data_IF_073655673200
#
_entry.id   IF_073655673200
#
_cell.length_a   1.000
_cell.length_b   1.000
_cell.length_c   1.000
_cell.angle_alpha   90.00
_cell.angle_beta   90.00
_cell.angle_gamma   90.00
#
_symmetry.space_group_name_H-M   'P 1'
#
loop_
_entity.id
_entity.type
_entity.pdbx_description
1 polymer ?
#
# COMPACT_ATOMS: atom_id res chain seq x y z
N UNK A 1 18.79 30.58 89.84
CA UNK A 1 19.47 29.17 89.11
C UNK A 1 18.83 28.77 87.55
N UNK A 2 17.02 29.08 87.96
CA UNK A 2 16.70 28.33 86.99
C UNK A 2 16.30 29.32 85.44
N UNK A 3 17.01 30.51 85.62
CA UNK A 3 16.46 30.93 83.99
C UNK A 3 17.94 30.93 82.95
N UNK A 4 18.68 30.85 83.48
CA UNK A 4 19.93 30.76 82.92
C UNK A 4 20.35 28.80 82.45
N UNK A 5 19.67 27.87 82.82
CA UNK A 5 19.81 26.97 82.52
C UNK A 5 18.13 26.59 80.93
N UNK A 6 17.67 27.53 81.62
CA UNK A 6 16.46 28.04 80.10
C UNK A 6 16.98 28.25 78.98
N UNK A 7 18.08 29.56 79.17
CA UNK A 7 17.93 29.95 77.83
C UNK A 7 19.76 29.24 76.97
N UNK A 8 20.13 28.94 78.17
CA UNK A 8 21.03 27.31 77.36
C UNK A 8 20.60 26.72 76.81
N UNK A 9 19.12 26.01 76.86
CA UNK A 9 18.39 24.99 76.60
C UNK A 9 17.78 25.82 75.35
N UNK A 10 17.37 26.38 75.04
CA UNK A 10 16.65 27.49 73.85
C UNK A 10 18.21 27.33 72.44
N UNK A 11 19.25 28.35 73.30
CA UNK A 11 20.20 28.40 72.53
C UNK A 11 20.66 26.89 72.29
N UNK A 12 20.76 25.39 72.60
CA UNK A 12 21.81 24.31 72.03
C UNK A 12 19.91 23.91 71.38
N UNK A 13 18.65 24.59 71.44
CA UNK A 13 17.53 23.84 70.64
C UNK A 13 18.45 24.74 68.71
N UNK A 14 18.32 25.88 69.13
CA UNK A 14 18.49 26.81 67.80
C UNK A 14 19.96 26.27 67.19
N UNK A 15 20.98 26.55 67.77
CA UNK A 15 21.90 25.39 67.07
C UNK A 15 21.67 23.70 66.45
N UNK A 16 21.03 23.07 67.22
CA UNK A 16 20.38 22.09 66.11
C UNK A 16 19.40 22.05 64.81
N UNK A 17 18.54 23.36 64.92
CA UNK A 17 17.97 23.42 63.91
C UNK A 17 18.79 24.23 62.88
N UNK A 18 19.93 24.55 63.32
CA UNK A 18 20.79 25.52 61.92
C UNK A 18 21.32 24.07 61.57
N UNK A 19 22.32 23.48 62.37
CA UNK A 19 22.68 22.32 61.51
C UNK A 19 22.11 21.38 60.79
N UNK A 20 20.39 21.31 61.20
CA UNK A 20 19.67 20.51 60.56
C UNK A 20 19.25 20.72 59.15
N UNK A 21 18.92 22.43 59.06
CA UNK A 21 18.85 23.28 58.04
C UNK A 21 20.14 23.13 56.81
N UNK A 22 21.32 23.29 57.71
CA UNK A 22 22.61 22.90 56.71
C UNK A 22 22.98 21.85 56.14
N UNK A 23 22.49 20.48 56.54
CA UNK A 23 22.83 19.81 55.97
C UNK A 23 21.43 19.08 54.83
N UNK A 24 19.82 19.78 55.25
CA UNK A 24 19.14 19.75 54.55
C UNK A 24 19.44 20.39 53.26
N UNK A 25 20.20 21.65 53.57
CA UNK A 25 20.80 22.16 52.11
C UNK A 25 21.58 21.82 50.99
N UNK A 26 22.85 21.20 52.03
CA UNK A 26 23.71 20.40 51.33
C UNK A 26 23.34 19.68 50.52
N UNK A 27 22.43 18.37 50.89
CA UNK A 27 21.63 17.02 50.46
C UNK A 27 21.14 17.96 49.10
N UNK A 28 20.23 19.28 49.52
CA UNK A 28 19.46 19.48 48.06
C UNK A 28 20.83 19.99 46.73
N UNK A 29 21.81 20.43 47.66
CA UNK A 29 22.94 21.10 46.58
C UNK A 29 23.33 19.83 45.63
N UNK A 30 23.92 18.73 46.32
CA UNK A 30 24.16 17.83 45.72
C UNK A 30 22.85 16.61 44.81
N UNK A 31 21.73 16.85 45.14
CA UNK A 31 20.75 16.69 44.19
C UNK A 31 20.86 17.55 43.09
N UNK A 32 20.86 19.05 43.16
CA UNK A 32 21.19 19.69 41.95
C UNK A 32 22.13 19.64 41.38
N UNK A 33 23.67 19.07 41.74
CA UNK A 33 24.58 19.09 41.09
C UNK A 33 24.19 17.69 39.96
N UNK A 34 23.81 16.43 40.69
CA UNK A 34 23.80 15.20 40.05
C UNK A 34 22.24 15.34 39.00
N UNK A 35 21.59 16.30 38.39
CA UNK A 35 20.75 16.73 37.38
C UNK A 35 21.49 17.64 36.68
N UNK A 36 22.02 18.54 36.85
CA UNK A 36 22.82 19.33 35.82
C UNK A 36 23.97 18.42 35.10
N UNK A 37 24.39 17.50 35.83
CA UNK A 37 24.89 16.29 35.00
C UNK A 37 24.40 15.35 34.12
N UNK A 38 23.32 15.00 34.50
CA UNK A 38 22.80 14.50 33.94
C UNK A 38 22.15 15.37 32.45
N UNK A 39 21.85 16.76 32.88
CA UNK A 39 21.10 17.30 31.61
C UNK A 39 22.68 17.60 30.53
N UNK A 40 23.44 17.80 31.48
CA UNK A 40 24.78 18.04 30.50
C UNK A 40 25.12 16.54 29.80
N UNK A 41 25.18 15.71 30.07
CA UNK A 41 25.62 14.55 28.99
C UNK A 41 24.08 13.80 28.14
N UNK A 42 22.73 14.59 28.61
CA UNK A 42 21.68 14.10 27.57
C UNK A 42 21.84 15.16 26.61
N UNK A 43 22.02 16.46 26.99
CA UNK A 43 22.88 17.65 25.59
C UNK A 43 23.61 17.35 24.78
N UNK A 44 24.73 16.47 25.24
CA UNK A 44 25.84 15.65 24.45
C UNK A 44 25.35 15.10 23.26
N UNK A 45 24.65 13.88 24.06
CA UNK A 45 23.34 13.08 23.68
C UNK A 45 22.84 13.45 22.30
N UNK A 46 21.97 14.73 22.63
CA UNK A 46 21.30 15.55 21.52
C UNK A 46 22.19 16.27 20.65
N UNK A 47 23.44 16.72 20.71
CA UNK A 47 24.22 17.09 19.69
C UNK A 47 24.90 16.35 18.88
N UNK A 48 25.36 14.89 19.49
CA UNK A 48 25.59 14.24 18.44
C UNK A 48 24.44 13.30 17.27
N UNK A 49 23.47 13.19 17.92
CA UNK A 49 22.00 12.84 17.22
C UNK A 49 21.91 14.19 16.32
N UNK A 50 21.81 15.42 16.95
CA UNK A 50 21.87 16.22 15.90
C UNK A 50 22.44 16.23 14.46
N UNK A 51 23.45 16.26 14.92
CA UNK A 51 24.97 15.91 13.83
C UNK A 51 24.78 15.00 12.70
N UNK A 52 24.33 13.48 13.39
CA UNK A 52 24.32 12.06 12.58
C UNK A 52 23.12 12.40 12.09
N UNK A 53 22.05 12.73 12.06
CA UNK A 53 20.77 13.48 11.37
C UNK A 53 20.89 14.32 10.29
N UNK A 54 21.79 15.84 10.56
CA UNK A 54 22.56 16.44 9.20
C UNK A 54 23.89 15.72 8.32
N UNK A 55 24.25 15.21 8.46
CA UNK A 55 24.81 14.09 7.50
C UNK A 55 24.05 13.71 6.98
N UNK A 56 22.98 12.74 7.42
CA UNK A 56 22.34 11.74 7.07
C UNK A 56 21.30 12.81 5.56
N UNK A 57 21.32 13.95 6.26
CA UNK A 57 19.99 14.54 4.96
C UNK A 57 21.16 15.22 4.10
N UNK A 58 22.34 15.56 4.20
CA UNK A 58 23.42 16.08 3.19
C UNK A 58 23.71 14.45 2.62
N UNK A 59 23.43 13.18 2.72
CA UNK A 59 24.10 12.24 1.77
C UNK A 59 22.89 12.11 1.47
N UNK A 60 21.64 12.32 1.63
CA UNK A 60 20.18 12.07 1.16
C UNK A 60 20.07 12.84 -0.08
N UNK A 61 20.20 14.03 -0.11
CA UNK A 61 20.66 15.50 -0.80
C UNK A 61 21.57 15.03 -2.15
N UNK A 62 22.61 14.47 -1.64
CA UNK A 62 23.79 14.06 -3.06
C UNK A 62 22.84 12.78 -3.87
N UNK A 63 22.64 11.83 -3.13
CA UNK A 63 21.96 11.09 -3.50
C UNK A 63 20.68 11.10 -4.57
N UNK A 64 19.67 11.88 -4.27
CA UNK A 64 19.12 12.81 -4.87
C UNK A 64 19.48 13.62 -6.20
N UNK A 65 20.34 14.49 -5.92
CA UNK A 65 21.16 15.27 -7.22
C UNK A 65 21.35 13.72 -8.35
N UNK A 66 21.54 12.70 -7.79
CA UNK A 66 22.36 11.47 -9.05
C UNK A 66 21.11 11.24 -9.44
N UNK A 67 20.01 10.80 -9.02
CA UNK A 67 18.59 10.33 -9.34
C UNK A 67 18.35 11.75 -10.73
N UNK A 68 17.92 12.71 -9.81
CA UNK A 68 17.77 13.81 -11.07
C UNK A 68 18.18 13.60 -12.12
N UNK A 69 19.72 13.02 -12.22
CA UNK A 69 20.38 13.67 -13.05
C UNK A 69 20.77 12.37 -14.46
N UNK A 70 20.23 11.37 -13.54
CA UNK A 70 19.88 9.97 -14.13
C UNK A 70 18.71 9.91 -15.21
N UNK A 71 17.64 10.69 -14.21
CA UNK A 71 16.32 11.00 -15.10
C UNK A 71 16.38 11.91 -16.52
N UNK A 72 17.18 12.50 -16.18
CA UNK A 72 17.33 13.81 -17.33
C UNK A 72 18.22 13.01 -18.61
N UNK A 73 19.22 12.29 -18.13
CA UNK A 73 20.24 11.04 -19.08
C UNK A 73 19.21 10.16 -19.82
N UNK A 74 17.88 9.54 -19.10
CA UNK A 74 17.30 8.79 -19.35
C UNK A 74 16.07 9.66 -20.35
N UNK A 75 15.53 10.52 -20.23
CA UNK A 75 14.81 11.81 -20.52
C UNK A 75 15.38 12.22 -22.30
N UNK A 76 16.27 12.55 -22.32
CA UNK A 76 17.09 12.54 -23.42
C UNK A 76 17.25 11.32 -24.19
N UNK A 77 17.89 10.43 -23.91
CA UNK A 77 17.87 8.99 -24.26
C UNK A 77 16.57 8.78 -24.78
N UNK A 78 15.24 8.88 -24.47
CA UNK A 78 13.85 8.52 -24.95
C UNK A 78 13.60 9.65 -25.82
N UNK A 79 14.14 10.85 -26.07
CA UNK A 79 13.68 11.93 -26.90
C UNK A 79 14.27 11.61 -28.19
N UNK A 80 15.83 10.96 -28.18
CA UNK A 80 16.31 10.88 -29.07
C UNK A 80 15.88 9.33 -29.89
N UNK A 81 15.31 8.46 -29.50
CA UNK A 81 14.57 7.43 -29.68
C UNK A 81 13.49 7.73 -30.54
N UNK A 82 12.51 8.55 -29.79
CA UNK A 82 11.86 9.14 -30.83
C UNK A 82 11.89 10.25 -32.03
N UNK A 83 12.88 10.66 -31.63
CA UNK A 83 13.45 11.56 -33.05
C UNK A 83 13.66 10.68 -34.51
N UNK A 84 14.57 9.31 -33.58
CA UNK A 84 14.69 8.41 -34.43
C UNK A 84 13.71 7.46 -35.16
N UNK A 85 12.64 7.18 -34.13
CA UNK A 85 11.64 6.42 -35.01
C UNK A 85 10.63 7.24 -35.83
N UNK A 86 10.54 8.89 -35.58
CA UNK A 86 9.64 10.10 -36.26
C UNK A 86 10.53 9.84 -37.70
N UNK A 87 11.74 9.65 -37.71
CA UNK A 87 12.59 10.00 -38.59
C UNK A 87 12.63 8.80 -39.80
N UNK A 88 11.92 7.51 -39.20
CA UNK A 88 12.06 5.83 -40.20
C UNK A 88 10.50 5.82 -40.33
N UNK A 89 9.74 6.88 -39.61
CA UNK A 89 8.17 6.51 -40.41
C UNK A 89 8.47 7.51 -41.34
N UNK A 90 8.48 8.53 -41.42
CA UNK A 90 8.91 9.83 -42.66
C UNK A 90 9.82 9.65 -43.58
N UNK A 91 10.57 8.12 -43.26
CA UNK A 91 10.70 7.72 -45.25
C UNK A 91 9.82 6.63 -45.41
N UNK A 92 9.29 5.43 -44.07
CA UNK A 92 8.00 4.60 -44.79
C UNK A 92 7.19 5.13 -45.21
N UNK A 93 6.95 6.23 -45.20
CA UNK A 93 5.65 7.11 -45.69
C UNK A 93 5.73 7.69 -47.02
N UNK A 94 6.66 7.70 -47.47
CA UNK A 94 7.44 8.70 -48.58
C UNK A 94 8.08 7.55 -49.51
N UNK A 95 8.36 6.23 -49.32
CA UNK A 95 8.52 4.67 -49.78
C UNK A 95 6.62 4.50 -49.77
N UNK A 96 5.58 4.43 -49.11
CA UNK A 96 4.70 4.13 -49.25
C UNK A 96 3.54 4.72 -50.12
N UNK A 97 4.02 5.83 -50.59
CA UNK A 97 3.64 6.92 -51.37
C UNK A 97 3.67 6.72 -52.78
N UNK A 98 5.00 6.30 -52.95
CA UNK A 98 5.03 5.83 -54.49
C UNK A 98 4.76 4.51 -54.89
N UNK A 99 5.17 3.74 -53.83
CA UNK A 99 4.57 2.29 -54.17
C UNK A 99 2.71 2.29 -54.75
N UNK A 100 2.25 3.12 -53.75
CA UNK A 100 0.73 3.20 -54.12
C UNK A 100 0.22 3.84 -55.12
N UNK A 101 1.08 4.80 -56.02
CA UNK A 101 0.77 5.22 -57.22
C UNK A 101 1.13 4.17 -58.12
N UNK A 102 1.86 3.62 -57.70
CA UNK A 102 2.33 2.41 -59.09
C UNK A 102 1.50 1.64 -58.74
N UNK A 103 0.42 0.59 -57.51
CA UNK A 103 -0.24 0.09 -57.08
C UNK A 103 -1.69 0.81 -58.24
N UNK A 104 -2.15 1.81 -58.07
CA UNK A 104 -3.26 2.37 -58.61
C UNK A 104 -2.91 2.20 -60.42
N UNK A 105 -2.44 2.08 -60.84
CA UNK A 105 -2.04 2.36 -62.28
C UNK A 105 -2.60 0.77 -62.61
N UNK A 106 -2.32 0.03 -62.19
CA UNK A 106 -2.82 -1.56 -62.37
C UNK A 106 -4.08 -1.59 -61.95
N UNK A 107 -5.09 -1.28 -61.45
CA UNK A 107 -6.39 -1.80 -60.81
C UNK A 107 -7.74 -1.19 -61.71
N UNK A 108 -7.35 -0.52 -62.86
CA UNK A 108 -8.25 0.25 -63.39
C UNK A 108 -8.83 -1.08 -64.72
N UNK A 109 -8.93 -2.45 -64.40
CA UNK A 109 -8.86 -3.30 -65.66
C UNK A 109 -10.24 -4.21 -64.67
N UNK A 110 -10.80 -4.35 -63.47
CA UNK A 110 -11.77 -5.16 -62.75
C UNK A 110 -12.61 -4.60 -62.64
N UNK A 111 -13.96 -4.80 -63.05
CA UNK A 111 -14.97 -3.77 -62.06
C UNK A 111 -15.89 -4.11 -61.31
N UNK A 112 -16.98 -3.19 -60.32
CA UNK A 112 -17.71 -3.08 -59.48
C UNK A 112 -18.23 -4.55 -58.90
N UNK A 113 -17.41 -5.05 -57.92
CA UNK A 113 -18.26 -6.25 -56.86
C UNK A 113 -17.91 -6.15 -55.78
N UNK A 114 -16.15 -5.59 -55.15
CA UNK A 114 -15.92 -5.71 -53.67
C UNK A 114 -16.09 -4.53 -52.97
N UNK A 115 -17.32 -4.00 -52.82
CA UNK A 115 -18.10 -2.65 -51.88
C UNK A 115 -18.62 -2.99 -50.77
N UNK A 116 -18.80 -4.18 -50.65
CA UNK A 116 -19.34 -4.50 -49.67
C UNK A 116 -18.64 -5.14 -48.02
N UNK A 117 -17.54 -5.28 -48.45
CA UNK A 117 -16.57 -5.86 -47.33
C UNK A 117 -15.72 -5.14 -46.51
N UNK A 118 -16.05 -3.96 -46.23
CA UNK A 118 -15.12 -2.94 -45.76
C UNK A 118 -15.45 -2.53 -44.43
N UNK A 119 -16.58 -2.87 -43.60
CA UNK A 119 -16.72 -2.38 -42.43
C UNK A 119 -16.93 -3.24 -41.04
N UNK A 120 -16.53 -4.40 -41.41
CA UNK A 120 -16.26 -5.49 -40.28
C UNK A 120 -15.33 -6.03 -40.37
N UNK A 121 -13.79 -5.69 -39.95
CA UNK A 121 -12.63 -5.96 -39.19
C UNK A 121 -12.44 -5.09 -38.20
N UNK A 122 -12.50 -4.78 -37.37
CA UNK A 122 -11.33 -4.57 -36.05
C UNK A 122 -11.51 -5.77 -35.23
N UNK A 123 -10.73 -7.23 -35.59
CA UNK A 123 -10.55 -8.27 -34.90
C UNK A 123 -9.25 -8.72 -35.61
N UNK A 124 -8.01 -8.02 -34.54
CA UNK A 124 -6.95 -7.96 -34.58
C UNK A 124 -6.25 -8.11 -33.26
N UNK A 125 -6.27 -8.93 -32.52
CA UNK A 125 -5.00 -8.88 -30.89
C UNK A 125 -5.20 -10.74 -31.04
N UNK A 126 -3.78 -11.30 -31.81
CA UNK A 126 -3.84 -12.39 -31.74
C UNK A 126 -3.02 -13.46 -30.26
N UNK A 127 -4.06 -14.62 -30.40
CA UNK A 127 -3.84 -15.51 -29.89
C UNK A 127 -1.93 -15.32 -29.56
N UNK A 128 -2.00 -15.86 -28.08
CA UNK A 128 -0.56 -16.54 -27.83
C UNK A 128 -1.06 -17.65 -26.88
N UNK A 129 -0.35 -18.82 -27.04
CA UNK A 129 -0.90 -20.30 -26.67
C UNK A 129 -0.96 -20.76 -24.96
N UNK A 130 -1.54 -21.32 -24.48
CA UNK A 130 -1.06 -21.77 -23.38
C UNK A 130 -0.68 -23.16 -22.80
N UNK A 131 0.57 -22.29 -21.90
CA UNK A 131 1.07 -24.11 -20.89
C UNK A 131 2.12 -23.61 -20.06
N UNK A 132 1.40 -23.45 -18.68
CA UNK A 132 2.14 -23.92 -17.53
C UNK A 132 1.21 -24.47 -16.68
N UNK A 133 1.73 -25.59 -16.88
CA UNK A 133 1.82 -26.86 -15.42
C UNK A 133 2.42 -26.89 -14.63
N UNK A 134 3.12 -26.67 -13.33
CA UNK A 134 4.00 -26.62 -12.91
C UNK A 134 3.81 -25.64 -11.64
N UNK A 135 3.46 -26.20 -10.42
CA UNK A 135 4.29 -25.32 -9.07
C UNK A 135 5.61 -25.52 -9.18
N UNK A 136 6.44 -24.37 -8.53
CA UNK A 136 7.59 -24.70 -7.45
C UNK A 136 7.26 -24.12 -6.94
N UNK A 137 7.71 -24.54 -5.39
CA UNK A 137 8.16 -24.31 -4.23
C UNK A 137 9.30 -24.42 -4.10
N UNK A 138 9.67 -22.92 -3.91
CA UNK A 138 10.93 -22.14 -3.01
C UNK A 138 11.71 -21.52 -4.44
N UNK A 139 12.41 -20.75 -4.44
CA UNK A 139 13.95 -20.35 -4.31
C UNK A 139 13.71 -19.05 -4.87
N UNK A 140 14.59 -18.23 -3.95
CA UNK A 140 15.34 -17.30 -3.87
C UNK A 140 15.92 -16.14 -4.99
N UNK A 141 15.80 -14.98 -4.54
CA UNK A 141 16.23 -13.80 -5.56
C UNK A 141 17.21 -14.06 -6.33
N UNK A 142 16.48 -13.37 -7.79
CA UNK A 142 17.42 -13.66 -8.88
C UNK A 142 16.58 -13.31 -10.31
N UNK A 143 16.54 -12.03 -10.89
CA UNK A 143 16.75 -11.65 -12.25
C UNK A 143 16.01 -12.82 -13.33
N UNK A 144 14.24 -12.77 -13.77
CA UNK A 144 13.80 -12.79 -15.04
C UNK A 144 12.17 -12.30 -14.63
N UNK A 145 12.10 -11.18 -14.37
CA UNK A 145 10.23 -10.90 -14.34
C UNK A 145 10.32 -10.75 -15.99
N UNK A 146 9.54 -11.70 -17.07
CA UNK A 146 8.89 -11.09 -17.95
C UNK A 146 7.69 -10.23 -17.68
N UNK A 147 8.02 -9.61 -18.17
CA UNK A 147 7.11 -8.38 -18.09
C UNK A 147 5.50 -8.37 -18.19
N UNK A 148 4.62 -8.58 -17.24
CA UNK A 148 3.21 -8.59 -16.96
C UNK A 148 3.13 -7.67 -18.00
N UNK A 149 2.36 -8.05 -18.87
CA UNK A 149 1.47 -6.78 -19.78
C UNK A 149 0.21 -7.08 -19.07
N UNK A 150 -0.52 -6.30 -18.53
CA UNK A 150 -1.92 -5.87 -18.29
C UNK A 150 -2.87 -4.96 -19.40
N UNK A 151 -4.39 -5.81 -19.51
CA UNK A 151 -5.00 -4.75 -20.68
C UNK A 151 -6.21 -3.77 -19.24
N UNK A 152 -6.01 -3.23 -20.84
CA UNK A 152 -7.13 -2.05 -19.97
C UNK A 152 -8.25 -2.76 -19.19
N UNK A 153 -8.71 -3.35 -19.58
CA UNK A 153 -9.88 -4.37 -18.99
C UNK A 153 -9.25 -4.88 -17.33
N UNK A 154 -8.43 -5.14 -17.53
CA UNK A 154 -7.55 -5.88 -16.12
C UNK A 154 -6.87 -4.74 -14.87
N UNK A 155 -6.85 -3.33 -15.27
CA UNK A 155 -6.43 -2.48 -14.65
C UNK A 155 -7.53 -1.96 -14.16
N UNK A 156 -8.98 -1.95 -14.97
CA UNK A 156 -10.68 -1.62 -14.05
C UNK A 156 -10.99 -2.91 -13.26
N UNK A 157 -10.52 -4.13 -13.49
CA UNK A 157 -10.89 -5.29 -12.69
C UNK A 157 -9.96 -5.25 -11.15
N UNK A 158 -8.28 -4.60 -11.44
CA UNK A 158 -8.11 -4.67 -10.85
C UNK A 158 -8.47 -3.71 -9.44
N UNK A 159 -8.78 -2.27 -9.77
CA UNK A 159 -9.27 -0.73 -9.00
C UNK A 159 -10.56 -1.52 -8.33
N UNK A 160 -11.29 -2.73 -9.45
CA UNK A 160 -12.63 -3.23 -8.82
C UNK A 160 -12.17 -4.36 -7.19
N UNK A 161 -11.24 -4.97 -7.40
CA UNK A 161 -10.31 -5.57 -6.53
C UNK A 161 -9.88 -4.48 -5.10
N UNK A 162 -9.43 -3.52 -5.58
CA UNK A 162 -8.84 -2.10 -4.62
C UNK A 162 -10.35 -1.81 -3.94
N UNK A 163 -11.06 -1.45 -4.76
CA UNK A 163 -12.36 -1.04 -4.07
C UNK A 163 -12.95 -2.26 -2.95
N UNK A 164 -13.11 -3.48 -3.01
CA UNK A 164 -13.46 -4.07 -1.82
C UNK A 164 -12.33 -4.23 -1.20
N UNK A 165 -11.08 -4.04 -1.20
CA UNK A 165 -10.06 -4.19 -0.74
C UNK A 165 -9.79 -2.88 0.88
N UNK A 166 -10.24 -1.52 0.32
CA UNK A 166 -10.83 -0.40 1.07
C UNK A 166 -12.22 -0.89 2.05
N UNK A 167 -12.94 -1.50 1.38
CA UNK A 167 -14.12 -1.65 2.06
C UNK A 167 -13.73 -2.02 3.31
N UNK A 168 -13.32 -2.95 2.83
CA UNK A 168 -12.59 -4.73 4.31
C UNK A 168 -11.74 -3.66 5.20
N UNK A 169 -10.77 -2.98 4.43
CA UNK A 169 -9.74 -2.27 5.70
C UNK A 169 -10.86 -1.17 6.48
N UNK A 170 -12.12 -0.55 5.72
CA UNK A 170 -12.37 0.38 6.62
C UNK A 170 -13.65 -0.79 7.62
N UNK A 171 -14.01 -1.82 7.35
CA UNK A 171 -14.71 -2.49 8.37
C UNK A 171 -13.80 -3.21 9.17
N UNK A 172 -12.74 -3.57 9.23
CA UNK A 172 -11.82 -3.70 10.09
C UNK A 172 -11.61 -2.43 11.14
N UNK A 173 -11.10 -1.52 10.75
CA UNK A 173 -11.01 -0.62 11.28
C UNK A 173 -12.27 -0.01 12.45
N UNK A 174 -13.11 -0.11 11.39
CA UNK A 174 -14.56 0.10 12.28
C UNK A 174 -14.83 -0.98 13.46
N UNK A 175 -14.65 -1.96 13.92
CA UNK A 175 -14.27 -2.79 14.48
C UNK A 175 -12.98 -2.60 15.97
N UNK A 176 -12.10 -2.35 15.16
CA UNK A 176 -11.69 -2.02 15.92
C UNK A 176 -11.41 -0.89 16.98
N UNK A 177 -12.12 -0.16 16.39
CA UNK A 177 -12.14 1.35 16.87
C UNK A 177 -13.57 0.78 17.68
N UNK A 178 -14.42 0.12 18.04
CA UNK A 178 -15.53 -0.34 18.90
C UNK A 178 -14.75 -0.93 19.64
N UNK A 179 -13.65 -2.15 19.24
CA UNK A 179 -13.63 -2.78 20.58
C UNK A 179 -12.77 -2.13 21.61
N UNK A 180 -11.70 -1.28 20.97
CA UNK A 180 -10.71 -0.01 21.69
C UNK A 180 -11.79 0.74 22.56
N UNK A 181 -12.95 1.05 22.52
CA UNK A 181 -14.09 1.90 23.21
C UNK A 181 -15.02 1.10 23.98
N UNK A 182 -14.56 -0.10 23.85
CA UNK A 182 -15.38 -0.78 24.72
C UNK A 182 -14.40 -1.54 25.80
N UNK A 183 -13.23 -1.34 26.18
CA UNK A 183 -12.51 -1.56 26.88
C UNK A 183 -12.33 -0.47 28.16
N UNK A 184 -12.10 -0.75 29.49
CA UNK A 184 -12.67 -0.29 30.80
C UNK A 184 -11.20 0.97 31.12
N UNK A 185 -10.09 -0.11 30.75
CA UNK A 185 -8.76 0.24 31.09
C UNK A 185 -8.05 0.60 30.22
N UNK A 186 -6.90 1.86 30.58
CA UNK A 186 -5.44 2.16 29.11
C UNK A 186 -4.48 1.01 29.17
N UNK A 187 -4.68 0.17 30.45
CA UNK A 187 -3.54 -0.91 29.67
C UNK A 187 -4.04 -1.96 28.85
N UNK A 188 -5.48 -2.33 29.11
CA UNK A 188 -6.27 -3.03 28.01
C UNK A 188 -6.56 -3.02 26.52
N UNK A 189 -6.51 -1.37 26.58
CA UNK A 189 -6.02 -0.87 25.47
C UNK A 189 -4.81 -1.04 24.25
N UNK A 190 -3.87 -0.58 25.65
CA UNK A 190 -2.46 -0.80 24.96
C UNK A 190 -1.87 -2.14 24.62
N UNK A 191 -2.62 -3.10 25.66
CA UNK A 191 -2.20 -4.36 25.21
C UNK A 191 -2.90 -4.87 24.00
N UNK A 192 -4.57 -4.54 23.91
CA UNK A 192 -4.79 -4.75 22.17
C UNK A 192 -4.38 -4.09 21.38
N UNK A 193 -3.96 -2.96 21.28
CA UNK A 193 -3.06 -2.19 20.42
C UNK A 193 -2.34 -2.89 20.27
N UNK A 194 -0.55 -2.94 20.66
CA UNK A 194 0.36 -3.87 20.88
C UNK A 194 0.29 -5.02 20.23
N UNK A 195 -0.90 -5.96 19.70
CA UNK A 195 -1.41 -7.11 19.14
C UNK A 195 -0.84 -6.95 17.61
N UNK A 196 -1.36 -5.38 17.28
CA UNK A 196 -1.23 -5.19 15.99
C UNK A 196 -0.29 -4.79 15.73
N UNK A 197 0.90 -3.31 16.44
CA UNK A 197 1.81 -3.16 16.52
C UNK A 197 3.17 -3.77 16.77
N UNK A 198 2.98 -5.04 17.16
CA UNK A 198 4.08 -5.43 17.56
C UNK A 198 4.92 -5.27 18.68
N UNK A 199 5.60 -5.81 18.97
CA UNK A 199 6.48 -5.23 20.65
C UNK A 199 8.23 -5.36 19.82
N UNK A 200 8.22 -6.15 19.43
CA UNK A 200 9.78 -6.29 18.75
C UNK A 200 10.12 -6.55 17.50
N UNK A 201 9.46 -5.51 16.26
CA UNK A 201 9.81 -5.59 15.08
C UNK A 201 8.81 -6.63 14.19
N UNK A 202 8.28 -7.80 14.93
CA UNK A 202 7.76 -8.69 14.34
C UNK A 202 5.62 -8.13 14.74
N UNK A 203 5.69 -7.06 13.64
CA UNK A 203 4.36 -6.63 13.53
C UNK A 203 4.28 -6.17 12.24
N UNK A 204 2.39 -7.24 12.03
CA UNK A 204 1.92 -6.97 11.06
C UNK A 204 1.88 -6.00 10.23
N UNK A 205 2.62 -4.60 10.21
CA UNK A 205 2.58 -3.59 9.78
C UNK A 205 4.11 -2.78 10.07
N UNK A 206 4.57 -3.50 10.06
CA UNK A 206 6.33 -3.10 10.38
C UNK A 206 6.02 -2.05 11.22
N UNK A 207 7.08 -0.53 10.65
CA UNK A 207 6.90 0.58 11.03
C UNK A 207 6.01 1.98 10.42
N UNK A 208 5.20 1.20 10.15
CA UNK A 208 3.90 1.87 9.66
C UNK A 208 3.14 2.86 10.85
N UNK A 209 2.24 3.95 10.52
CA UNK A 209 1.40 4.01 12.01
C UNK A 209 0.17 3.42 11.80
N UNK A 210 -0.62 2.96 12.62
CA UNK A 210 -1.77 2.16 12.57
C UNK A 210 -2.81 3.14 11.56
N UNK A 211 -2.70 4.23 11.94
CA UNK A 211 -3.58 4.98 10.27
C UNK A 211 -3.46 4.35 9.40
N UNK A 212 -2.46 3.85 9.04
CA UNK A 212 -2.11 3.22 7.44
C UNK A 212 -2.27 2.01 7.48
N UNK A 213 -2.93 1.45 8.55
CA UNK A 213 -3.25 -0.51 8.09
C UNK A 213 -4.25 -0.74 7.22
N UNK A 214 -3.56 -2.06 6.44
CA UNK A 214 -4.83 -2.49 5.47
C UNK A 214 -5.06 -3.75 6.00
N UNK A 215 -6.41 -4.04 5.48
CA UNK A 215 -6.78 -5.71 5.75
C UNK A 215 -5.94 -6.90 5.19
N UNK A 216 -5.33 -6.42 4.25
CA UNK A 216 -4.18 -6.98 3.51
C UNK A 216 -3.01 -7.48 3.62
N UNK A 217 -2.78 -6.34 4.89
CA UNK A 217 -1.33 -6.44 5.50
C UNK A 217 -1.72 -7.83 6.79
N UNK A 218 -2.80 -7.17 7.42
CA UNK A 218 -3.04 -7.79 8.40
C UNK A 218 -3.44 -9.62 8.15
N UNK A 219 -4.22 -10.06 6.96
CA UNK A 219 -3.43 -10.77 6.10
C UNK A 219 -2.73 -11.88 6.03
N UNK A 220 -1.75 -11.15 4.86
CA UNK A 220 -0.46 -11.51 5.18
C UNK A 220 0.21 -11.66 6.09
N UNK A 221 0.42 -10.89 7.54
CA UNK A 221 0.66 -11.29 8.97
C UNK A 221 0.16 -12.73 9.34
N UNK A 222 -1.11 -12.76 9.42
CA UNK A 222 -2.03 -13.92 9.61
C UNK A 222 -1.79 -15.27 8.65
N UNK A 223 -0.81 -15.21 7.83
CA UNK A 223 -0.75 -16.59 7.01
C UNK A 223 0.55 -17.01 7.60
N UNK A 224 1.37 -15.61 7.52
CA UNK A 224 3.09 -15.88 7.91
C UNK A 224 3.17 -16.50 9.25
N UNK A 225 2.16 -16.44 10.55
CA UNK A 225 2.50 -16.44 11.94
C UNK A 225 2.28 -17.84 12.14
N UNK A 226 2.63 -18.74 12.90
CA UNK A 226 2.42 -20.06 12.95
C UNK A 226 1.35 -20.33 14.06
N UNK A 227 0.68 -19.05 14.64
CA UNK A 227 0.18 -18.79 15.88
C UNK A 227 -0.55 -17.40 15.50
N UNK A 228 -2.01 -17.18 15.47
CA UNK A 228 -2.35 -16.03 14.83
C UNK A 228 -3.15 -15.71 16.16
N UNK A 229 -2.91 -14.41 16.76
CA UNK A 229 -3.79 -14.17 17.63
C UNK A 229 -5.53 -14.09 17.66
N UNK A 230 -5.89 -14.56 18.54
CA UNK A 230 -6.98 -14.54 18.20
C UNK A 230 -7.87 -13.30 17.81
N UNK A 231 -7.63 -12.16 18.13
CA UNK A 231 -7.99 -10.85 18.46
C UNK A 231 -7.78 -10.10 16.23
N UNK A 232 -6.48 -10.66 16.10
CA UNK A 232 -6.64 -10.56 14.68
C UNK A 232 -7.35 -11.05 13.72
N UNK A 233 -7.56 -12.39 14.41
CA UNK A 233 -8.58 -13.37 13.82
C UNK A 233 -9.62 -12.83 13.57
N UNK A 234 -10.24 -12.51 14.58
CA UNK A 234 -11.51 -11.72 14.99
C UNK A 234 -11.75 -10.39 14.17
N UNK A 235 -10.66 -9.73 13.99
CA UNK A 235 -10.99 -8.58 13.24
C UNK A 235 -10.98 -8.47 11.45
N UNK A 236 -10.58 -9.90 11.31
CA UNK A 236 -10.16 -10.13 9.48
C UNK A 236 -11.72 -10.68 9.18
N UNK A 237 -12.21 -11.74 10.70
CA UNK A 237 -14.10 -12.42 10.66
C UNK A 237 -14.97 -10.76 10.24
N UNK A 238 -14.70 -9.74 11.18
CA UNK A 238 -15.58 -9.11 11.38
C UNK A 238 -15.59 -8.02 9.78
N UNK A 239 -14.15 -8.13 9.48
CA UNK A 239 -14.65 -7.13 7.94
C UNK A 239 -14.95 -8.06 7.21
N UNK A 240 -14.63 -9.27 6.90
CA UNK A 240 -15.34 -10.04 5.80
C UNK A 240 -17.24 -10.23 6.61
N UNK A 241 -17.18 -10.58 7.69
CA UNK A 241 -18.73 -10.49 7.99
C UNK A 241 -19.55 -9.11 7.48
N UNK A 242 -18.99 -7.95 7.70
CA UNK A 242 -19.57 -6.91 7.26
C UNK A 242 -19.85 -6.32 5.87
N UNK A 243 -18.83 -7.17 5.09
CA UNK A 243 -18.55 -7.05 3.56
C UNK A 243 -20.09 -7.67 3.26
N UNK A 244 -19.66 -8.92 4.01
CA UNK A 244 -21.34 -10.32 3.34
C UNK A 244 -22.93 -9.21 3.78
N UNK A 245 -22.77 -9.00 5.18
CA UNK A 245 -24.31 -8.52 5.95
C UNK A 245 -24.38 -6.87 4.43
N UNK A 246 -23.62 -5.82 4.43
CA UNK A 246 -23.42 -5.32 2.85
C UNK A 246 -24.12 -5.70 1.68
N UNK A 247 -23.61 -6.46 1.14
CA UNK A 247 -23.68 -7.26 -0.06
C UNK A 247 -25.25 -7.65 -0.09
N UNK A 248 -25.77 -8.62 1.19
CA UNK A 248 -26.94 -9.29 1.37
C UNK A 248 -28.22 -7.92 1.47
N UNK A 249 -27.84 -7.04 2.17
CA UNK A 249 -28.50 -5.82 2.03
C UNK A 249 -29.02 -4.83 0.92
N UNK A 250 -28.23 -5.27 0.19
CA UNK A 250 -27.86 -4.43 -1.05
C UNK A 250 -28.76 -5.35 -1.87
N UNK A 251 -28.92 -6.82 -1.68
CA UNK A 251 -29.58 -7.91 -2.70
C UNK A 251 -28.66 -8.83 -3.54
N UNK A 252 -27.51 -8.56 -3.04
CA UNK A 252 -26.59 -9.44 -3.90
C UNK A 252 -27.00 -11.06 -3.99
N UNK A 253 -27.39 -11.48 -4.76
CA UNK A 253 -27.63 -13.26 -4.74
C UNK A 253 -26.39 -13.90 -4.93
N UNK A 254 -26.39 -14.41 -4.12
CA UNK A 254 -24.98 -15.07 -3.77
C UNK A 254 -24.38 -14.91 -2.79
N UNK A 255 -24.42 -13.93 -1.98
CA UNK A 255 -23.59 -14.06 -0.93
C UNK A 255 -23.12 -14.53 -0.03
N UNK A 256 -23.77 -15.71 0.66
CA UNK A 256 -23.63 -16.60 1.87
C UNK A 256 -22.88 -17.61 0.62
N UNK A 257 -23.06 -18.06 -0.84
CA UNK A 257 -21.98 -19.25 -1.64
C UNK A 257 -21.13 -18.80 -1.86
N UNK A 258 -21.37 -17.69 -3.03
CA UNK A 258 -19.71 -16.99 -3.74
C UNK A 258 -18.91 -16.49 -2.99
N UNK A 259 -18.65 -15.90 -2.24
CA UNK A 259 -17.66 -15.08 -1.40
C UNK A 259 -17.10 -16.19 -0.68
N UNK A 260 -17.06 -17.44 -0.90
CA UNK A 260 -15.98 -18.62 -0.46
C UNK A 260 -14.59 -17.77 -0.36
N UNK A 261 -14.33 -18.03 0.46
CA UNK A 261 -12.56 -17.58 1.03
C UNK A 261 -12.12 -16.02 -0.20
N UNK A 262 -12.64 -15.32 0.88
CA UNK A 262 -12.44 -13.69 0.09
C UNK A 262 -11.00 -13.65 0.83
N UNK A 263 -10.29 -14.20 1.58
CA UNK A 263 -9.06 -14.49 2.18
C UNK A 263 -8.26 -15.22 0.97
N UNK A 264 -8.85 -15.84 0.37
CA UNK A 264 -8.07 -16.42 -1.04
C UNK A 264 -7.96 -15.28 -2.18
N UNK A 265 -8.70 -14.94 -2.00
CA UNK A 265 -9.28 -13.92 -3.14
C UNK A 265 -8.15 -12.57 -3.21
N UNK A 266 -8.18 -12.06 -1.80
CA UNK A 266 -7.53 -11.02 -1.38
C UNK A 266 -5.87 -11.41 -1.53
N UNK A 267 -5.42 -12.98 -1.00
CA UNK A 267 -4.20 -12.59 -1.64
C UNK A 267 -3.81 -12.85 -3.59
N UNK A 268 -4.87 -13.00 -3.99
CA UNK A 268 -4.48 -12.24 -5.51
C UNK A 268 -4.25 -10.48 -5.76
N UNK A 269 -5.07 -10.16 -4.83
CA UNK A 269 -4.13 -8.50 -4.76
C UNK A 269 -2.60 -8.42 -4.32
N UNK A 270 -2.75 -9.37 -2.83
CA UNK A 270 -1.30 -8.73 -2.20
C UNK A 270 -0.35 -9.62 -3.15
N UNK A 271 -0.62 -10.44 -4.15
CA UNK A 271 0.05 -10.87 -5.39
C UNK A 271 0.80 -10.02 -6.74
N UNK A 272 -0.60 -9.42 -6.60
CA UNK A 272 -0.44 -8.64 -8.05
C UNK A 272 -0.20 -7.44 -7.72
N UNK A 273 -0.55 -6.18 -6.38
CA UNK A 273 -0.61 -5.00 -6.26
C UNK A 273 0.99 -4.18 -6.63
N UNK A 274 2.11 -4.98 -6.31
CA UNK A 274 3.11 -4.47 -6.76
C UNK A 274 3.20 -4.04 -8.50
N UNK A 275 2.80 -5.12 -8.88
CA UNK A 275 2.81 -5.18 -10.38
C UNK A 275 2.02 -4.25 -11.11
N UNK A 276 0.41 -4.60 -10.57
CA UNK A 276 -0.30 -3.26 -11.28
C UNK A 276 0.11 -1.97 -10.86
N UNK A 277 0.69 -1.44 -9.75
CA UNK A 277 1.21 -0.34 -9.56
C UNK A 277 2.11 0.22 -10.33
N UNK A 278 3.24 -0.78 -10.53
CA UNK A 278 4.40 -0.34 -11.22
C UNK A 278 4.07 -0.11 -12.91
N UNK A 279 3.02 -0.74 -13.50
CA UNK A 279 2.49 -0.91 -14.87
C UNK A 279 1.71 0.25 -15.00
N UNK A 280 0.69 0.57 -14.15
CA UNK A 280 -0.06 1.75 -13.95
C UNK A 280 1.17 3.40 -14.03
N UNK A 281 2.18 3.23 -13.20
CA UNK A 281 2.87 4.08 -12.94
C UNK A 281 3.61 4.06 -14.78
N UNK A 282 3.73 3.15 -15.46
CA UNK A 282 5.00 3.16 -16.35
C UNK A 282 3.89 3.45 -17.82
N UNK A 283 2.23 3.63 -17.46
CA UNK A 283 1.13 4.02 -18.41
C UNK A 283 0.44 5.06 -18.50
N UNK A 284 1.21 5.82 -17.08
CA UNK A 284 0.27 6.74 -16.81
C UNK A 284 -1.29 6.73 -16.55
N UNK A 285 -1.55 5.76 -15.74
CA UNK A 285 -2.91 5.03 -15.26
C UNK A 285 -2.72 5.64 -13.53
N UNK A 286 -3.44 6.25 -13.80
CA UNK A 286 -3.63 6.98 -11.95
C UNK A 286 -4.69 5.76 -11.54
N UNK A 287 -3.90 4.64 -10.68
CA UNK A 287 -5.11 3.88 -9.67
C UNK A 287 -5.22 4.52 -8.69
N UNK A 288 -6.78 5.05 -9.04
CA UNK A 288 -7.46 5.52 -7.89
C UNK A 288 -9.17 5.10 -8.24
N UNK A 289 -9.26 4.67 -7.02
CA UNK A 289 -11.03 4.70 -7.01
C UNK A 289 -12.11 5.63 -7.63
N UNK A 290 -11.34 6.60 -7.56
CA UNK A 290 -11.94 8.16 -8.01
C UNK A 290 -11.86 8.24 -9.73
N UNK A 291 -11.13 7.61 -10.52
CA UNK A 291 -11.24 7.81 -11.75
C UNK A 291 -12.55 6.54 -12.56
N UNK A 292 -13.61 8.00 -12.79
CA UNK A 292 -14.32 7.07 -13.94
C UNK A 292 -14.96 5.97 -14.29
N UNK A 293 -15.08 4.78 -13.23
CA UNK A 293 -15.62 3.88 -13.97
C UNK A 293 -16.87 3.91 -14.40
N UNK A 294 -16.74 3.61 -15.86
CA UNK A 294 -18.32 3.54 -16.29
C UNK A 294 -19.30 2.51 -16.08
N UNK A 295 -20.71 2.58 -16.59
CA UNK A 295 -21.59 1.63 -16.23
C UNK A 295 -21.02 0.39 -17.41
N UNK A 296 -20.68 0.94 -18.77
CA UNK A 296 -20.20 -0.28 -19.78
C UNK A 296 -18.93 -1.10 -19.58
N UNK A 297 -17.67 -0.41 -18.43
CA UNK A 297 -16.66 -0.64 -17.57
C UNK A 297 -17.31 -1.92 -16.54
N UNK A 298 -18.20 -1.20 -16.02
CA UNK A 298 -18.76 -2.79 -15.06
C UNK A 298 -19.12 -3.46 -15.53
N UNK A 299 -20.46 -3.55 -16.70
CA UNK A 299 -21.10 -5.00 -17.35
C UNK A 299 -19.60 -5.04 -18.50
N UNK A 300 -18.97 -4.75 -18.66
CA UNK A 300 -17.54 -5.29 -19.13
C UNK A 300 -17.07 -6.42 -18.47
N UNK A 301 -16.21 -5.68 -17.38
CA UNK A 301 -15.98 -6.16 -16.43
C UNK A 301 -16.83 -7.53 -15.42
N UNK A 302 -17.71 -7.44 -15.55
CA UNK A 302 -18.80 -8.65 -15.43
C UNK A 302 -18.82 -9.94 -15.74
N UNK A 303 -18.72 -9.44 -17.16
CA UNK A 303 -18.68 -10.18 -18.41
C UNK A 303 -17.27 -10.87 -18.34
N UNK A 304 -16.41 -10.44 -18.38
CA UNK A 304 -15.43 -11.04 -18.24
C UNK A 304 -15.13 -11.76 -17.06
N UNK A 305 -15.56 -11.50 -15.54
CA UNK A 305 -15.94 -12.52 -14.66
C UNK A 305 -16.26 -13.57 -14.63
N UNK A 306 -17.68 -13.55 -15.50
CA UNK A 306 -18.81 -14.50 -15.64
C UNK A 306 -17.55 -15.69 -16.46
N UNK A 307 -17.20 -15.24 -17.54
CA UNK A 307 -16.20 -16.12 -18.82
C UNK A 307 -15.30 -16.59 -18.25
N UNK A 308 -14.60 -16.13 -17.60
CA UNK A 308 -12.97 -16.66 -17.52
C UNK A 308 -11.96 -15.69 -17.79
N UNK A 309 -12.36 -14.64 -18.26
CA UNK A 309 -11.55 -13.45 -19.24
C UNK A 309 -10.70 -12.31 -18.34
N UNK A 310 -10.52 -12.56 -16.98
CA UNK A 310 -10.06 -11.86 -16.33
C UNK A 310 -8.28 -11.76 -16.05
N UNK A 311 -7.81 -13.26 -16.87
CA UNK A 311 -6.68 -13.68 -16.95
C UNK A 311 -6.02 -13.92 -15.21
N UNK A 312 -5.00 -13.64 -14.86
CA UNK A 312 -4.05 -13.50 -13.39
C UNK A 312 -5.51 -12.95 -12.32
N UNK A 313 -6.38 -12.58 -12.35
CA UNK A 313 -7.55 -11.64 -11.60
C UNK A 313 -8.86 -12.83 -11.66
N UNK A 314 -8.45 -13.77 -12.21
CA UNK A 314 -9.85 -14.44 -12.29
C UNK A 314 -9.83 -15.04 -11.21
N UNK A 315 -8.69 -15.65 -10.22
CA UNK A 315 -9.09 -16.28 -8.98
C UNK A 315 -10.05 -15.28 -7.88
N UNK A 316 -9.34 -13.94 -8.44
CA UNK A 316 -10.52 -12.76 -7.63
C UNK A 316 -12.01 -12.86 -7.95
N UNK A 317 -12.51 -13.60 -8.86
CA UNK A 317 -13.60 -13.12 -9.65
C UNK A 317 -14.73 -12.62 -9.63
N UNK A 318 -14.89 -13.04 -7.62
CA UNK A 318 -16.12 -13.26 -7.18
C UNK A 318 -16.16 -12.00 -6.45
N UNK A 319 -15.04 -11.53 -5.70
CA UNK A 319 -15.05 -10.54 -4.81
C UNK A 319 -14.82 -8.95 -6.01
N UNK A 320 -14.71 -9.33 -7.55
CA UNK A 320 -14.82 -8.46 -8.69
C UNK A 320 -15.91 -8.35 -9.10
N UNK A 321 -16.68 -9.60 -9.04
CA UNK A 321 -18.09 -9.44 -9.44
C UNK A 321 -19.10 -8.24 -7.96
N UNK A 322 -18.96 -8.70 -6.74
CA UNK A 322 -19.12 -7.82 -5.97
C UNK A 322 -19.12 -6.56 -5.87
N UNK A 323 -17.59 -6.37 -6.10
CA UNK A 323 -17.44 -5.00 -6.55
C UNK A 323 -18.22 -4.27 -7.98
N UNK A 324 -18.58 -4.94 -8.99
CA UNK A 324 -19.06 -4.46 -10.04
C UNK A 324 -20.85 -4.68 -9.65
N UNK A 325 -21.36 -5.45 -8.66
CA UNK A 325 -22.90 -5.02 -8.36
C UNK A 325 -22.96 -3.80 -7.16
N UNK A 326 -22.27 -3.37 -6.48
CA UNK A 326 -22.28 -2.52 -5.51
C UNK A 326 -21.38 -1.31 -6.19
N UNK A 327 -20.62 -1.16 -6.88
CA UNK A 327 -20.25 -0.24 -8.00
C UNK A 327 -21.98 0.16 -8.72
N UNK A 328 -22.95 -0.71 -9.57
CA UNK A 328 -23.81 -0.73 -10.04
C UNK A 328 -25.04 -0.19 -9.55
N UNK A 329 -25.05 0.05 -8.22
CA UNK A 329 -25.82 0.84 -7.14
C UNK A 329 -25.56 1.74 -6.50
N UNK A 330 -24.61 2.01 -6.10
CA UNK A 330 -24.01 3.60 -6.49
C UNK A 330 -24.48 4.43 -7.36
#
# INVERSE_FOLDING_TARGET
MEGEAKDTNSILQDFSDLAERILSLWEGEHSLRRRIEVLAERQKAMGEGIRCAEEAQRDLRLRLGELEQHTEEQQASLDHLKKQRLYVLAQGTKVFSKNFLAARSVTCSIGPQLCDIVNNHTSSDLLLPHSVSGIPRGMKHGTNSAALVFSAGQFIAFDMLQFIHKRLTSYMWAHMCKRVRNMNTEEEKGDFLRIFRGVDGESAFGTKPLSEMTYAELLDFALKKKQVEAEVEMALQAAETQLMEEAVLAGYVGANESLCSMRNQMLVYLQYYRHFKFAAARQGILLSFNTCISQSDISRIKHAADFGFLGVLQPACQLIQLACFLLSKM
#
